data_IF_515159182605
#
_entry.id   IF_515159182605
#
_cell.length_a   1.000
_cell.length_b   1.000
_cell.length_c   1.000
_cell.angle_alpha   90.00
_cell.angle_beta   90.00
_cell.angle_gamma   90.00
#
_symmetry.space_group_name_H-M   'P 1'
#
loop_
_entity.id
_entity.type
_entity.pdbx_description
1 polymer ?
#
# COMPACT_ATOMS: atom_id res chain seq x y z
N UNK A 1 30.72 -18.83 -27.67
CA UNK A 1 30.16 -17.51 -28.24
C UNK A 1 29.12 -18.17 -28.97
N UNK A 2 28.09 -18.60 -28.22
CA UNK A 2 27.25 -19.22 -29.43
C UNK A 2 25.37 -18.66 -28.63
N UNK A 3 24.67 -18.03 -29.09
CA UNK A 3 23.56 -17.61 -29.35
C UNK A 3 22.59 -17.17 -27.92
N UNK A 4 22.39 -16.35 -27.54
CA UNK A 4 20.86 -15.92 -27.29
C UNK A 4 19.83 -16.82 -27.22
N UNK A 5 18.95 -17.04 -27.09
CA UNK A 5 17.80 -17.52 -27.76
C UNK A 5 16.53 -17.31 -26.74
N UNK A 6 17.06 -15.88 -25.80
CA UNK A 6 15.76 -15.88 -25.00
C UNK A 6 14.13 -15.79 -25.64
N UNK A 7 13.27 -15.67 -25.19
CA UNK A 7 11.79 -15.45 -25.34
C UNK A 7 11.62 -15.41 -26.36
N UNK A 8 10.29 -15.56 -27.51
CA UNK A 8 10.37 -15.25 -28.85
C UNK A 8 11.03 -14.10 -29.16
N UNK A 9 11.88 -13.67 -30.32
CA UNK A 9 13.02 -12.82 -30.37
C UNK A 9 12.03 -11.59 -30.18
N UNK A 10 11.78 -10.48 -29.24
CA UNK A 10 11.99 -9.27 -29.23
C UNK A 10 12.54 -8.92 -30.21
N UNK A 11 12.32 -7.42 -31.25
CA UNK A 11 12.82 -7.46 -31.67
C UNK A 11 13.12 -5.78 -30.85
N UNK A 12 13.30 -5.60 -29.88
CA UNK A 12 13.40 -5.07 -29.38
C UNK A 12 14.34 -5.22 -28.58
N UNK A 13 15.70 -4.33 -28.41
CA UNK A 13 16.60 -4.99 -27.15
C UNK A 13 16.32 -5.10 -25.46
N UNK A 14 16.85 -5.47 -24.43
CA UNK A 14 16.24 -5.13 -23.18
C UNK A 14 16.33 -4.18 -22.30
N UNK A 15 17.72 -3.03 -23.27
CA UNK A 15 17.36 -2.12 -22.28
C UNK A 15 15.96 -1.15 -23.39
N UNK A 16 15.59 -1.35 -24.36
CA UNK A 16 14.42 -0.81 -24.48
C UNK A 16 12.97 -0.82 -23.80
N UNK A 17 12.78 -2.45 -23.39
CA UNK A 17 11.68 -2.80 -23.23
C UNK A 17 11.94 -2.06 -21.73
N UNK A 18 13.17 -1.91 -20.33
CA UNK A 18 13.15 -1.38 -19.08
C UNK A 18 13.22 0.00 -19.40
N UNK A 19 13.18 1.10 -20.91
CA UNK A 19 13.57 2.24 -20.72
C UNK A 19 12.31 2.88 -20.92
N UNK A 20 11.26 1.84 -21.78
CA UNK A 20 9.59 2.03 -21.61
C UNK A 20 8.56 1.51 -20.85
N UNK A 21 9.19 0.67 -19.71
CA UNK A 21 8.39 0.44 -18.36
C UNK A 21 8.45 1.54 -17.58
N UNK A 22 9.80 2.26 -17.62
CA UNK A 22 9.62 3.76 -16.94
C UNK A 22 8.71 4.67 -16.53
N UNK A 23 8.35 5.29 -17.99
CA UNK A 23 7.10 6.11 -18.14
C UNK A 23 5.99 5.42 -17.55
N UNK A 24 5.50 3.75 -18.42
CA UNK A 24 4.29 3.56 -17.90
C UNK A 24 4.11 3.59 -16.57
N UNK A 25 5.05 3.06 -15.73
CA UNK A 25 5.46 2.88 -14.15
C UNK A 25 5.21 4.48 -13.20
N UNK A 26 5.88 5.14 -14.05
CA UNK A 26 5.79 6.83 -13.30
C UNK A 26 4.15 7.38 -14.02
N UNK A 27 3.82 7.19 -15.24
CA UNK A 27 2.52 7.66 -15.55
C UNK A 27 1.22 6.89 -14.17
N UNK A 28 0.94 5.63 -14.17
CA UNK A 28 0.39 4.87 -13.32
C UNK A 28 0.60 5.58 -11.95
N UNK A 29 1.92 5.50 -11.23
CA UNK A 29 2.12 5.74 -9.83
C UNK A 29 1.93 7.51 -9.74
N UNK A 30 1.71 8.23 -10.77
CA UNK A 30 1.14 9.62 -10.80
C UNK A 30 -0.58 9.69 -10.96
N UNK A 31 -1.19 9.04 -11.64
CA UNK A 31 -2.07 9.09 -12.01
C UNK A 31 -3.18 8.73 -11.31
N UNK A 32 -3.21 7.47 -10.47
CA UNK A 32 -3.87 7.37 -9.41
C UNK A 32 -4.35 8.18 -8.33
N UNK A 33 -3.52 8.62 -7.64
CA UNK A 33 -3.58 9.98 -6.14
C UNK A 33 -4.69 10.83 -6.55
N UNK A 34 -4.52 10.85 -8.05
CA UNK A 34 -4.61 12.49 -8.90
C UNK A 34 -6.19 12.45 -9.21
N UNK A 35 -6.60 11.04 -9.87
CA UNK A 35 -7.94 10.70 -10.29
C UNK A 35 -8.97 10.13 -9.30
N UNK A 36 -8.34 9.84 -8.05
CA UNK A 36 -9.23 9.37 -6.50
C UNK A 36 -10.33 10.52 -6.52
N UNK A 37 -8.98 11.60 -6.07
CA UNK A 37 -9.24 13.31 -5.54
C UNK A 37 -9.94 13.63 -6.68
N UNK A 38 -9.92 13.75 -8.05
CA UNK A 38 -10.22 14.37 -8.89
C UNK A 38 -11.83 13.94 -9.09
N UNK A 39 -11.74 12.41 -8.79
CA UNK A 39 -13.24 12.01 -8.89
C UNK A 39 -14.83 12.51 -7.58
N UNK A 40 -13.81 12.57 -6.36
CA UNK A 40 -14.43 13.45 -5.43
C UNK A 40 -15.01 14.49 -5.40
N UNK A 41 -13.57 15.45 -6.25
CA UNK A 41 -13.84 17.18 -6.14
C UNK A 41 -14.79 17.34 -6.75
N UNK A 42 -15.60 16.00 -8.13
CA UNK A 42 -16.32 16.82 -8.96
C UNK A 42 -17.92 15.99 -8.31
N UNK A 43 -18.04 15.20 -7.74
CA UNK A 43 -19.26 14.51 -6.94
C UNK A 43 -19.44 15.03 -5.62
N UNK A 44 -18.29 15.91 -5.13
CA UNK A 44 -18.72 16.75 -3.77
C UNK A 44 -19.89 17.99 -4.14
N UNK A 45 -19.55 18.38 -5.53
CA UNK A 45 -20.21 19.38 -6.11
C UNK A 45 -21.91 19.26 -6.81
N UNK A 46 -22.36 18.15 -6.82
CA UNK A 46 -23.55 17.64 -6.85
C UNK A 46 -24.31 17.02 -5.79
N UNK A 47 -24.05 17.04 -4.92
CA UNK A 47 -25.04 16.79 -2.96
C UNK A 47 -25.43 17.95 -2.61
N UNK A 48 -26.64 17.82 -2.29
CA UNK A 48 -27.62 19.08 -1.53
C UNK A 48 -27.00 18.96 0.21
N UNK A 49 -26.88 19.92 0.34
CA UNK A 49 -25.96 20.78 1.60
C UNK A 49 -26.10 19.84 3.06
N UNK A 50 -25.40 18.78 3.36
CA UNK A 50 -25.70 18.25 4.74
C UNK A 50 -24.24 17.57 4.91
N UNK A 51 -23.46 18.31 5.34
CA UNK A 51 -21.99 17.84 5.65
C UNK A 51 -21.06 16.44 5.73
N UNK A 52 -21.93 16.14 6.97
CA UNK A 52 -21.42 14.51 7.44
C UNK A 52 -22.16 13.19 7.10
N UNK A 53 -23.02 13.60 6.23
CA UNK A 53 -23.31 12.20 5.51
C UNK A 53 -23.11 12.80 3.79
N UNK A 54 -22.65 13.91 3.26
CA UNK A 54 -22.10 14.12 1.95
C UNK A 54 -20.41 13.09 1.94
N UNK A 55 -19.51 13.23 3.07
CA UNK A 55 -18.39 13.14 2.40
C UNK A 55 -18.44 10.99 2.59
N UNK A 56 -19.03 10.47 3.38
CA UNK A 56 -18.94 8.61 3.09
C UNK A 56 -20.05 8.56 2.17
N UNK A 57 -20.92 9.31 1.65
CA UNK A 57 -21.53 8.84 0.02
C UNK A 57 -20.81 8.91 -0.95
N UNK A 58 -19.85 10.21 -0.88
CA UNK A 58 -19.46 10.60 -2.09
C UNK A 58 -18.07 9.62 -1.97
N UNK A 59 -17.27 9.60 -1.18
CA UNK A 59 -16.55 8.42 -0.62
C UNK A 59 -16.83 7.18 -1.49
N UNK A 60 -18.06 6.54 -1.20
CA UNK A 60 -18.73 5.53 -1.53
C UNK A 60 -19.06 5.24 -2.89
N UNK A 61 -19.40 6.32 -3.47
CA UNK A 61 -19.67 6.57 -4.66
C UNK A 61 -18.28 6.74 -5.64
N UNK A 62 -17.58 6.89 -5.27
CA UNK A 62 -15.72 7.31 -5.46
C UNK A 62 -15.22 5.79 -5.69
N UNK A 63 -15.73 5.03 -4.54
CA UNK A 63 -14.95 3.24 -4.45
C UNK A 63 -15.88 2.48 -5.36
N UNK A 64 -17.08 2.96 -5.50
CA UNK A 64 -17.99 2.03 -6.40
C UNK A 64 -17.71 2.38 -8.22
N UNK A 65 -17.82 3.29 -8.56
CA UNK A 65 -17.01 4.41 -9.70
C UNK A 65 -15.71 3.20 -10.18
N UNK A 66 -14.58 3.62 -9.11
CA UNK A 66 -12.96 2.67 -9.57
C UNK A 66 -12.80 1.11 -9.11
N UNK A 67 -14.11 0.41 -8.62
CA UNK A 67 -14.74 -0.84 -8.68
C UNK A 67 -14.88 -1.22 -9.97
N UNK A 68 -15.89 -0.82 -10.65
CA UNK A 68 -16.72 -0.55 -11.68
C UNK A 68 -15.58 -0.39 -12.86
N UNK A 69 -15.25 0.11 -12.92
CA UNK A 69 -14.01 1.04 -13.87
C UNK A 69 -12.83 -0.27 -13.77
N UNK A 70 -12.58 -1.01 -12.99
CA UNK A 70 -11.39 -1.97 -12.50
C UNK A 70 -12.25 -3.17 -12.97
N UNK A 71 -13.35 -3.56 -12.69
CA UNK A 71 -14.33 -4.82 -13.19
C UNK A 71 -14.59 -4.87 -14.64
N UNK A 72 -14.94 -3.44 -15.22
CA UNK A 72 -14.41 -3.71 -16.72
C UNK A 72 -13.61 -3.71 -17.44
N UNK A 73 -12.63 -2.98 -16.90
CA UNK A 73 -10.81 -3.14 -17.32
C UNK A 73 -10.49 -4.39 -17.36
N UNK A 74 -10.64 -5.39 -16.27
CA UNK A 74 -10.64 -6.64 -16.29
C UNK A 74 -11.45 -7.60 -17.24
N UNK A 75 -12.57 -7.43 -17.96
CA UNK A 75 -13.36 -7.96 -18.29
C UNK A 75 -12.87 -7.74 -20.16
N UNK A 76 -13.06 -6.56 -20.31
CA UNK A 76 -11.80 -6.29 -20.99
C UNK A 76 -10.74 -6.49 -22.29
N UNK A 77 -10.04 -7.09 -20.73
CA UNK A 77 -8.50 -7.59 -20.91
C UNK A 77 -8.37 -9.12 -21.07
N UNK A 78 -9.56 -9.61 -21.19
CA UNK A 78 -9.66 -11.15 -21.48
C UNK A 78 -9.51 -11.73 -22.92
N UNK A 79 -10.23 -10.94 -23.84
CA UNK A 79 -10.25 -11.31 -24.99
C UNK A 79 -8.32 -10.87 -25.59
N UNK A 80 -7.88 -9.77 -25.04
CA UNK A 80 -6.55 -9.39 -25.12
C UNK A 80 -5.62 -10.55 -24.64
N UNK A 81 -5.30 -11.39 -24.23
CA UNK A 81 -4.73 -12.39 -23.40
C UNK A 81 -4.52 -13.58 -24.92
N UNK A 82 -5.76 -13.46 -25.33
CA UNK A 82 -5.10 -14.31 -26.82
C UNK A 82 -4.59 -13.81 -27.67
N UNK A 83 -4.86 -12.75 -27.88
CA UNK A 83 -3.29 -11.67 -28.47
C UNK A 83 -1.96 -11.75 -28.19
N UNK A 84 -0.85 -11.77 -29.07
CA UNK A 84 0.33 -11.49 -28.98
C UNK A 84 0.31 -10.60 -28.43
N UNK A 85 1.60 -10.60 -27.36
CA UNK A 85 2.04 -9.65 -26.49
C UNK A 85 2.59 -8.27 -27.00
N UNK A 86 3.08 -8.13 -28.58
CA UNK A 86 2.96 -6.49 -28.87
C UNK A 86 1.61 -6.18 -29.32
N UNK A 87 1.08 -6.84 -30.08
CA UNK A 87 -0.77 -6.31 -30.10
C UNK A 87 -1.46 -6.23 -28.82
N UNK A 88 -1.11 -6.86 -27.90
CA UNK A 88 -1.40 -6.41 -26.70
C UNK A 88 -1.38 -4.85 -25.77
N UNK A 89 -0.30 -4.25 -25.88
CA UNK A 89 0.71 -3.37 -25.80
C UNK A 89 -0.30 -1.90 -26.44
N UNK A 90 -0.15 -2.51 -27.82
CA UNK A 90 -0.49 -1.56 -29.08
C UNK A 90 -1.88 -1.23 -28.62
N UNK A 91 -2.72 -2.12 -28.44
CA UNK A 91 -4.02 -2.21 -27.96
C UNK A 91 -4.72 -1.20 -26.82
N UNK A 92 -3.46 -1.38 -25.97
CA UNK A 92 -3.67 -1.21 -25.03
C UNK A 92 -3.22 0.57 -24.57
N UNK A 93 -2.58 0.80 -25.40
CA UNK A 93 -1.66 2.40 -26.02
C UNK A 93 -2.74 2.71 -26.53
N UNK A 94 -3.50 2.43 -27.59
CA UNK A 94 -4.42 3.08 -28.29
C UNK A 94 -5.84 3.13 -27.40
N UNK A 95 -5.80 2.71 -26.45
CA UNK A 95 -7.32 2.83 -25.08
C UNK A 95 -6.95 4.13 -24.48
N UNK A 96 -5.38 3.69 -23.85
CA UNK A 96 -5.14 4.88 -22.84
C UNK A 96 -4.80 6.32 -23.86
N UNK A 97 -4.68 6.35 -25.18
CA UNK A 97 -4.50 7.27 -25.76
C UNK A 97 -5.85 8.17 -25.68
N UNK A 98 -7.02 6.93 -26.58
CA UNK A 98 -8.52 7.45 -26.38
C UNK A 98 -9.00 7.93 -25.10
N UNK A 99 -8.82 7.15 -24.13
CA UNK A 99 -9.24 7.46 -22.56
C UNK A 99 -8.64 9.21 -22.36
N UNK A 100 -7.59 9.25 -23.14
CA UNK A 100 -6.71 10.93 -22.59
C UNK A 100 -7.17 12.14 -23.42
N UNK A 101 -7.43 11.15 -24.68
CA UNK A 101 -8.65 12.46 -25.31
C UNK A 101 -9.51 12.96 -24.98
N UNK A 102 -10.61 11.88 -24.40
CA UNK A 102 -11.78 11.70 -24.29
C UNK A 102 -11.89 12.74 -23.16
N UNK A 103 -10.74 12.48 -22.02
CA UNK A 103 -10.61 13.42 -20.51
C UNK A 103 -10.07 15.01 -20.97
N UNK A 104 -9.26 15.10 -22.00
CA UNK A 104 -9.18 16.86 -22.14
C UNK A 104 -10.58 17.41 -23.11
N UNK A 105 -11.09 16.50 -24.08
CA UNK A 105 -12.29 16.93 -24.39
C UNK A 105 -13.38 17.15 -23.36
N UNK A 106 -13.41 16.43 -22.23
CA UNK A 106 -14.30 17.24 -21.10
C UNK A 106 -13.89 17.95 -20.26
N UNK A 107 -12.82 18.57 -20.14
CA UNK A 107 -11.71 19.63 -19.66
C UNK A 107 -13.30 20.84 -19.48
N UNK A 108 -13.50 21.14 -20.83
CA UNK A 108 -14.99 22.67 -20.23
C UNK A 108 -15.61 21.78 -19.66
N UNK A 109 -16.37 20.47 -19.71
CA UNK A 109 -17.43 20.48 -18.24
C UNK A 109 -16.80 20.16 -17.08
N UNK A 110 -16.17 20.12 -16.27
CA UNK A 110 -15.06 19.92 -15.72
C UNK A 110 -15.24 21.27 -14.84
N UNK A 111 -15.76 20.84 -13.45
CA UNK A 111 -15.69 22.12 -12.22
C UNK A 111 -14.24 22.06 -11.64
N UNK A 112 -13.94 23.17 -11.77
CA UNK A 112 -12.47 23.78 -11.34
C UNK A 112 -12.41 24.39 -9.80
N UNK A 113 -12.13 23.70 -9.32
CA UNK A 113 -11.38 24.36 -8.20
C UNK A 113 -10.53 24.79 -7.58
N UNK A 114 -10.41 26.05 -7.32
CA UNK A 114 -9.03 27.19 -6.81
C UNK A 114 -8.53 25.91 -6.02
N UNK A 115 -7.35 25.43 -6.36
CA UNK A 115 -6.25 24.65 -6.08
C UNK A 115 -5.78 25.63 -4.61
N UNK A 116 -6.13 25.97 -3.34
CA UNK A 116 -5.16 26.29 -2.70
C UNK A 116 -4.00 26.16 -2.78
N UNK A 117 -3.18 27.31 -2.62
CA UNK A 117 -1.40 27.05 -2.92
C UNK A 117 -1.35 25.55 -2.48
N UNK A 118 -0.88 24.89 -3.94
CA UNK A 118 -0.53 23.62 -3.70
C UNK A 118 1.04 23.57 -3.36
N UNK A 119 2.16 24.41 -3.62
CA UNK A 119 3.47 24.77 -2.84
C UNK A 119 3.99 24.37 -1.56
N UNK A 120 2.75 24.58 -0.46
CA UNK A 120 3.07 24.62 0.46
C UNK A 120 3.22 23.89 1.61
N UNK A 121 2.25 22.47 1.46
CA UNK A 121 1.99 21.44 2.22
C UNK A 121 2.67 20.03 1.84
N UNK A 122 3.16 20.29 0.64
CA UNK A 122 3.22 18.37 0.28
C UNK A 122 4.73 18.39 0.92
N UNK A 123 5.56 19.19 1.31
CA UNK A 123 7.13 18.83 2.24
C UNK A 123 6.88 19.16 3.88
N UNK A 124 5.50 19.27 4.50
CA UNK A 124 4.94 19.85 5.72
C UNK A 124 5.78 18.73 7.18
N UNK A 125 5.83 17.41 6.71
CA UNK A 125 6.78 16.33 7.49
C UNK A 125 8.16 16.78 7.61
N UNK A 126 8.60 16.85 6.53
CA UNK A 126 10.08 17.50 6.64
C UNK A 126 10.03 18.49 6.93
N UNK A 127 9.68 19.89 7.04
CA UNK A 127 9.83 21.05 7.49
C UNK A 127 9.76 20.73 8.90
N UNK A 128 8.81 20.51 9.36
CA UNK A 128 7.96 19.97 10.74
C UNK A 128 9.72 19.16 11.26
N UNK A 129 10.22 18.42 11.10
CA UNK A 129 11.22 17.84 11.57
C UNK A 129 12.79 18.60 11.15
N UNK A 130 12.55 19.14 10.50
CA UNK A 130 13.64 20.38 10.17
C UNK A 130 13.63 21.52 11.18
N UNK A 131 12.04 21.81 11.19
CA UNK A 131 12.20 22.70 12.33
C UNK A 131 12.46 22.59 13.96
N UNK A 132 12.00 21.25 14.17
CA UNK A 132 11.96 20.20 15.23
C UNK A 132 13.82 19.90 15.43
N UNK A 133 14.66 19.84 14.73
CA UNK A 133 16.02 20.37 14.84
C UNK A 133 16.72 20.98 15.28
N UNK A 134 15.91 22.36 14.35
CA UNK A 134 17.11 23.67 14.60
C UNK A 134 16.20 24.38 16.14
N UNK A 135 14.90 23.53 16.43
CA UNK A 135 14.68 24.70 17.45
C UNK A 135 14.90 23.83 18.50
N UNK A 136 15.66 22.28 18.93
CA UNK A 136 15.82 21.38 20.15
C UNK A 136 16.82 22.26 20.80
N UNK A 137 16.78 23.25 20.96
CA UNK A 137 17.68 23.90 22.24
C UNK A 137 16.79 24.77 22.97
N UNK A 138 15.34 24.87 22.25
CA UNK A 138 14.50 25.15 23.25
C UNK A 138 13.66 25.16 24.54
N UNK A 139 13.59 25.62 25.70
CA UNK A 139 12.70 24.93 26.62
C UNK A 139 11.20 24.46 26.23
N UNK A 140 10.76 23.39 27.24
CA UNK A 140 9.59 23.34 26.90
C UNK A 140 8.45 24.28 27.48
N UNK A 141 7.55 24.71 27.19
CA UNK A 141 7.12 25.80 27.06
C UNK A 141 5.84 25.10 28.69
N UNK A 142 5.93 25.84 29.83
CA UNK A 142 4.94 25.61 30.58
C UNK A 142 3.43 25.92 30.57
N UNK A 143 3.22 26.61 29.90
CA UNK A 143 1.96 26.98 29.21
C UNK A 143 1.46 26.90 27.68
N UNK A 144 0.07 26.30 27.17
CA UNK A 144 0.06 25.81 25.55
C UNK A 144 -0.26 27.00 24.96
N UNK A 145 -0.58 28.21 25.43
CA UNK A 145 -0.24 29.53 24.92
C UNK A 145 0.94 29.94 23.79
N UNK A 146 2.08 28.71 24.39
CA UNK A 146 3.28 29.15 23.60
C UNK A 146 3.40 28.67 22.24
N UNK A 147 2.39 27.38 21.76
CA UNK A 147 2.54 27.03 20.21
C UNK A 147 1.98 27.87 19.20
N UNK A 148 2.00 27.67 18.28
CA UNK A 148 1.60 27.92 17.33
C UNK A 148 0.22 27.53 16.63
N UNK A 149 -0.95 28.50 16.60
CA UNK A 149 -1.96 27.89 15.89
C UNK A 149 -2.32 29.00 15.32
N UNK A 150 -2.20 27.70 13.42
CA UNK A 150 -2.69 28.96 12.45
C UNK A 150 -4.37 28.34 12.50
N UNK A 151 -5.31 29.99 12.99
CA UNK A 151 -6.53 30.10 12.66
C UNK A 151 -7.31 29.90 13.68
N UNK A 152 -7.19 30.26 15.27
CA UNK A 152 -7.64 29.65 16.49
C UNK A 152 -8.26 28.12 16.24
N UNK A 153 -7.37 27.31 15.67
CA UNK A 153 -7.89 25.97 16.06
C UNK A 153 -7.66 25.67 17.10
N UNK A 154 -8.76 25.04 18.21
CA UNK A 154 -9.27 24.55 19.39
C UNK A 154 -8.04 23.21 19.54
N UNK A 155 -7.04 22.81 18.79
CA UNK A 155 -6.38 21.25 19.06
C UNK A 155 -5.11 22.17 20.10
N UNK A 156 -5.13 21.44 21.14
CA UNK A 156 -4.20 21.55 22.14
C UNK A 156 -3.43 20.28 21.61
N UNK A 157 -2.01 20.54 21.55
CA UNK A 157 -1.15 19.88 21.30
C UNK A 157 -0.68 18.98 23.11
N UNK A 158 -1.51 17.93 22.96
CA UNK A 158 -1.72 16.65 23.80
C UNK A 158 -0.25 16.35 23.82
N UNK A 159 0.56 16.28 24.88
CA UNK A 159 1.72 15.29 24.92
C UNK A 159 1.83 13.77 25.11
N UNK A 160 1.62 13.67 23.91
CA UNK A 160 0.77 11.92 23.98
C UNK A 160 2.11 11.62 23.02
N UNK A 161 2.85 10.53 23.42
CA UNK A 161 4.21 9.92 23.03
C UNK A 161 5.29 10.17 23.76
N UNK A 162 5.85 10.33 24.56
CA UNK A 162 6.94 10.87 25.46
C UNK A 162 8.28 10.52 24.11
N UNK A 163 8.12 9.77 23.52
CA UNK A 163 9.44 9.31 22.63
C UNK A 163 9.38 10.84 21.20
N UNK A 164 8.29 10.79 21.32
CA UNK A 164 8.03 11.91 19.91
C UNK A 164 7.82 14.03 20.35
N UNK A 165 8.59 13.74 21.87
CA UNK A 165 8.26 14.87 22.37
C UNK A 165 9.46 16.20 21.83
N UNK A 166 10.14 15.81 21.37
CA UNK A 166 11.20 17.06 20.74
C UNK A 166 10.51 17.24 19.36
N UNK A 167 9.79 16.80 18.69
CA UNK A 167 8.97 17.25 17.79
C UNK A 167 7.74 18.22 18.10
N UNK A 168 7.44 18.63 18.75
CA UNK A 168 6.40 19.78 19.53
C UNK A 168 7.82 21.11 19.68
N UNK A 169 8.48 21.09 19.62
CA UNK A 169 9.49 22.06 19.48
C UNK A 169 9.20 22.54 18.12
N UNK A 170 9.01 22.05 17.55
CA UNK A 170 8.75 23.22 16.02
C UNK A 170 7.44 23.86 16.03
N UNK A 171 6.27 23.62 16.85
CA UNK A 171 5.28 24.58 17.43
C UNK A 171 5.78 25.49 18.32
N UNK A 172 7.17 25.62 18.97
CA UNK A 172 7.17 26.74 20.02
C UNK A 172 7.23 27.97 19.38
N UNK A 173 7.21 29.38 19.70
CA UNK A 173 7.31 30.71 19.03
C UNK A 173 8.14 31.13 19.96
N UNK A 174 9.32 31.16 19.43
CA UNK A 174 10.53 32.15 19.80
C UNK A 174 10.33 33.56 19.81
N UNK A 175 10.46 34.06 20.94
CA UNK A 175 10.46 35.67 21.26
C UNK A 175 11.29 36.70 20.84
N UNK A 176 12.43 36.28 20.19
CA UNK A 176 13.40 36.67 19.92
C UNK A 176 12.72 37.90 18.21
N UNK A 177 12.05 36.85 17.00
CA UNK A 177 12.04 37.35 16.18
C UNK A 177 10.50 37.45 15.59
N UNK A 178 9.79 37.67 15.11
CA UNK A 178 8.69 37.74 14.36
C UNK A 178 7.89 36.77 13.85
N UNK A 179 7.00 35.87 14.12
CA UNK A 179 6.14 35.36 13.85
C UNK A 179 6.02 34.85 12.46
N UNK A 180 5.80 36.17 11.10
CA UNK A 180 5.81 35.92 9.74
C UNK A 180 7.16 35.13 9.38
N UNK A 181 8.12 36.21 10.00
CA UNK A 181 9.73 35.67 9.77
C UNK A 181 9.99 34.54 9.75
N UNK A 182 9.89 34.12 11.16
CA UNK A 182 9.77 32.31 11.04
C UNK A 182 9.25 31.45 10.51
N UNK A 183 7.81 31.72 10.62
CA UNK A 183 7.42 30.87 9.45
C UNK A 183 7.46 30.63 7.92
N UNK A 184 8.31 31.97 7.50
CA UNK A 184 9.09 31.75 5.97
C UNK A 184 10.33 31.32 5.98
N UNK A 185 10.63 31.37 7.28
CA UNK A 185 12.16 30.98 7.45
C UNK A 185 12.30 29.42 7.54
N UNK A 186 11.11 28.69 7.93
CA UNK A 186 10.68 27.11 7.91
C UNK A 186 11.52 26.55 9.31
N UNK A 187 11.23 27.87 10.17
CA UNK A 187 11.59 27.55 12.03
C UNK A 187 10.25 27.33 12.59
N UNK A 188 9.07 27.60 11.99
CA UNK A 188 7.91 27.59 12.82
C UNK A 188 6.98 26.92 12.44
N UNK A 189 6.06 25.71 12.78
CA UNK A 189 5.06 25.29 12.24
C UNK A 189 4.03 25.12 13.15
N UNK A 190 2.67 24.87 12.84
CA UNK A 190 1.48 24.98 13.36
C UNK A 190 1.29 23.63 14.07
N UNK A 191 0.67 24.14 14.76
CA UNK A 191 -0.08 22.63 16.13
C UNK A 191 -0.57 21.18 14.99
N UNK A 192 -1.36 21.89 14.34
CA UNK A 192 -1.74 20.66 13.29
C UNK A 192 -0.30 19.88 12.16
N UNK A 193 0.32 20.67 12.01
CA UNK A 193 1.33 20.31 11.39
C UNK A 193 2.15 18.96 11.57
N UNK A 194 2.38 19.49 13.18
CA UNK A 194 3.40 18.68 14.29
C UNK A 194 2.51 17.59 14.51
N UNK A 195 1.28 17.56 14.99
CA UNK A 195 0.42 16.25 14.92
C UNK A 195 0.41 15.16 14.16
N UNK A 196 -0.06 15.78 12.64
CA UNK A 196 -0.31 15.44 11.56
C UNK A 196 1.53 14.70 11.17
N UNK A 197 2.84 15.12 11.44
CA UNK A 197 3.93 14.34 11.48
C UNK A 197 4.04 13.11 12.48
N UNK A 198 4.04 13.62 13.99
CA UNK A 198 3.85 12.96 14.72
C UNK A 198 3.05 11.38 14.53
N UNK A 199 1.81 11.90 13.74
CA UNK A 199 0.99 10.70 13.26
C UNK A 199 1.57 9.40 12.20
N UNK A 200 2.46 10.73 11.49
CA UNK A 200 2.91 9.51 10.27
C UNK A 200 4.17 8.65 11.11
N UNK A 201 4.86 9.01 11.55
CA UNK A 201 5.72 8.51 12.35
C UNK A 201 5.50 7.52 13.28
N UNK A 202 4.33 7.59 14.02
CA UNK A 202 3.78 6.41 14.73
C UNK A 202 3.75 5.01 14.09
N UNK A 203 3.48 5.31 12.23
CA UNK A 203 2.53 4.56 11.19
C UNK A 203 3.86 3.83 11.01
N UNK A 204 5.29 4.07 10.87
CA UNK A 204 6.49 3.71 10.37
C UNK A 204 7.22 2.47 10.77
N UNK A 205 6.81 2.35 12.08
CA UNK A 205 6.58 0.82 12.22
C UNK A 205 6.14 -0.38 12.12
N UNK A 206 4.38 0.22 11.84
CA UNK A 206 3.63 -0.52 10.88
C UNK A 206 4.07 -0.98 9.37
N UNK A 207 4.75 0.29 8.59
CA UNK A 207 4.91 0.04 7.21
C UNK A 207 6.32 -0.82 7.29
N UNK A 208 7.02 -0.77 7.99
CA UNK A 208 8.12 -1.69 8.11
C UNK A 208 8.34 -2.76 7.92
N UNK A 209 6.70 -3.48 8.72
CA UNK A 209 5.99 -4.93 8.62
C UNK A 209 5.62 -5.36 7.09
N UNK A 210 5.36 -4.37 6.59
CA UNK A 210 4.47 -3.68 5.31
C UNK A 210 5.95 -4.45 3.91
N UNK A 211 6.70 -3.82 4.20
CA UNK A 211 8.00 -4.18 3.06
C UNK A 211 8.33 -6.00 3.24
N UNK A 212 8.04 -6.95 4.11
CA UNK A 212 8.51 -8.11 3.91
C UNK A 212 7.07 -8.59 3.26
N UNK A 213 6.37 -7.95 3.83
CA UNK A 213 4.96 -8.55 2.92
C UNK A 213 4.83 -8.09 1.66
N UNK A 214 5.27 -6.73 1.25
CA UNK A 214 5.31 -6.10 -0.18
C UNK A 214 6.48 -7.04 -0.52
N UNK A 215 7.51 -7.65 -0.01
CA UNK A 215 8.19 -8.75 -0.81
C UNK A 215 7.70 -9.76 -1.17
N UNK A 216 6.89 -10.21 -0.28
CA UNK A 216 6.18 -11.54 -0.99
C UNK A 216 5.14 -11.40 -1.76
N UNK A 217 4.58 -10.52 -1.50
CA UNK A 217 3.32 -9.89 -2.82
C UNK A 217 3.85 -10.06 -3.79
N UNK A 218 4.94 -8.98 -4.09
CA UNK A 218 5.85 -9.17 -5.51
C UNK A 218 6.26 -9.99 -5.76
N UNK A 219 6.73 -11.02 -5.05
CA UNK A 219 7.57 -12.37 -5.64
C UNK A 219 6.43 -13.26 -6.03
N UNK A 220 4.99 -13.30 -5.59
CA UNK A 220 3.90 -13.81 -6.00
C UNK A 220 3.40 -13.25 -6.82
N UNK A 221 3.22 -12.22 -7.11
CA UNK A 221 3.28 -11.63 -8.70
C UNK A 221 3.75 -11.82 -9.69
N UNK A 222 4.90 -11.77 -9.72
CA UNK A 222 6.06 -11.91 -10.32
C UNK A 222 6.50 -13.96 -10.54
N UNK A 223 7.12 -14.51 -9.94
CA UNK A 223 7.34 -15.61 -10.09
C UNK A 223 5.84 -16.97 -10.17
N UNK A 224 5.03 -16.53 -9.65
CA UNK A 224 4.03 -17.67 -9.89
C UNK A 224 3.61 -17.34 -11.03
N UNK A 225 3.60 -16.15 -11.93
CA UNK A 225 2.79 -15.92 -13.36
C UNK A 225 4.01 -16.48 -14.14
N UNK A 226 5.12 -16.58 -13.97
CA UNK A 226 6.56 -17.61 -14.59
C UNK A 226 6.14 -18.81 -14.74
N UNK A 227 5.89 -19.53 -13.69
CA UNK A 227 5.75 -20.67 -13.02
C UNK A 227 4.52 -21.12 -14.30
N UNK A 228 3.24 -20.65 -14.26
CA UNK A 228 2.09 -20.56 -15.01
C UNK A 228 2.27 -20.67 -16.51
N UNK A 229 3.36 -19.39 -17.40
CA UNK A 229 3.40 -19.44 -18.36
C UNK A 229 4.35 -21.23 -19.01
N UNK A 230 4.98 -21.50 -18.14
CA UNK A 230 5.87 -22.92 -18.29
C UNK A 230 5.29 -24.42 -18.57
N UNK A 231 3.86 -24.34 -18.26
CA UNK A 231 2.96 -25.19 -17.86
C UNK A 231 2.49 -25.42 -19.43
N UNK A 232 1.95 -26.91 -19.70
CA UNK A 232 1.77 -27.05 -21.32
C UNK A 232 0.12 -26.53 -21.47
N UNK A 233 -0.61 -25.96 -20.44
CA UNK A 233 -2.04 -25.41 -20.41
C UNK A 233 -1.87 -24.06 -20.44
N UNK A 234 -0.49 -23.21 -20.60
CA UNK A 234 -0.38 -21.65 -20.06
C UNK A 234 -0.78 -20.88 -20.60
N UNK A 235 -1.12 -20.67 -22.56
CA UNK A 235 -1.55 -19.66 -22.90
C UNK A 235 -3.10 -19.04 -22.55
N UNK A 236 -3.93 -19.73 -22.80
CA UNK A 236 -5.54 -19.53 -22.05
C UNK A 236 -5.78 -19.89 -20.48
N UNK A 237 -5.52 -20.50 -19.78
CA UNK A 237 -5.84 -20.25 -19.03
C UNK A 237 -5.01 -19.44 -17.58
N UNK A 238 -3.85 -18.82 -18.00
CA UNK A 238 -3.39 -18.11 -16.66
C UNK A 238 -4.16 -16.93 -16.43
N UNK A 239 -4.81 -15.86 -17.38
CA UNK A 239 -5.99 -14.94 -17.51
C UNK A 239 -7.03 -15.54 -15.98
N UNK A 240 -7.57 -16.64 -16.43
CA UNK A 240 -8.67 -17.30 -15.17
C UNK A 240 -7.66 -17.25 -13.56
N UNK A 241 -6.23 -17.44 -13.48
CA UNK A 241 -5.63 -17.46 -12.54
C UNK A 241 -5.76 -15.70 -11.75
N UNK A 242 -5.12 -15.12 -12.81
CA UNK A 242 -5.32 -13.79 -12.54
C UNK A 242 -6.69 -13.18 -11.85
N UNK A 243 -7.57 -13.30 -12.26
CA UNK A 243 -9.17 -13.19 -12.61
C UNK A 243 -9.41 -13.49 -11.40
N UNK A 244 -8.82 -15.01 -10.71
CA UNK A 244 -9.32 -16.09 -8.81
C UNK A 244 -8.11 -14.77 -8.25
N UNK A 245 -7.52 -14.33 -8.58
CA UNK A 245 -6.55 -13.51 -7.72
C UNK A 245 -7.32 -12.43 -7.36
N UNK A 246 -7.99 -11.54 -8.36
CA UNK A 246 -8.45 -10.57 -8.64
C UNK A 246 -10.08 -10.52 -7.51
N UNK A 247 -10.75 -11.48 -7.90
CA UNK A 247 -11.63 -11.76 -7.12
C UNK A 247 -11.92 -12.22 -5.67
N UNK A 248 -10.47 -12.67 -5.38
CA UNK A 248 -10.68 -13.71 -4.27
C UNK A 248 -10.08 -12.10 -3.14
N UNK A 249 -9.30 -11.30 -3.99
CA UNK A 249 -9.14 -9.74 -3.27
C UNK A 249 -10.17 -8.64 -2.89
N UNK A 250 -11.19 -8.91 -4.12
CA UNK A 250 -12.23 -8.18 -4.05
C UNK A 250 -13.48 -8.96 -2.79
N UNK A 251 -13.36 -9.88 -3.03
CA UNK A 251 -14.08 -10.85 -1.64
C UNK A 251 -13.92 -10.31 -0.69
N UNK A 252 -12.55 -10.00 -0.15
CA UNK A 252 -12.23 -9.76 0.96
C UNK A 252 -12.31 -8.22 1.73
N UNK A 253 -11.93 -7.63 0.47
CA UNK A 253 -11.56 -5.79 0.41
C UNK A 253 -13.17 -5.13 0.64
N UNK A 254 -14.29 -5.73 0.23
CA UNK A 254 -15.47 -5.49 0.32
C UNK A 254 -15.88 -5.52 1.53
N UNK A 255 -17.32 -4.33 2.21
CA UNK A 255 -17.87 -4.40 3.25
C UNK A 255 -18.42 -5.85 3.41
N UNK A 256 -18.70 -6.73 2.18
CA UNK A 256 -19.06 -8.29 2.59
C UNK A 256 -18.73 -9.24 3.51
N UNK A 257 -17.04 -8.85 3.36
CA UNK A 257 -16.03 -9.59 3.77
C UNK A 257 -16.88 -10.00 5.61
N UNK A 258 -16.56 -12.01 6.03
CA UNK A 258 -17.16 -11.90 7.04
C UNK A 258 -16.65 -11.32 8.07
N UNK A 259 -14.96 -10.88 8.10
CA UNK A 259 -14.97 -10.01 9.27
C UNK A 259 -15.52 -8.76 9.22
N UNK A 260 -15.90 -7.84 8.22
CA UNK A 260 -16.62 -6.90 8.72
C UNK A 260 -18.63 -7.03 8.99
N UNK A 261 -18.94 -7.86 8.38
CA UNK A 261 -20.50 -8.51 9.21
C UNK A 261 -20.28 -8.84 10.53
N UNK A 262 -18.87 -9.70 10.75
CA UNK A 262 -19.14 -10.25 12.31
C UNK A 262 -18.21 -8.14 13.32
N UNK A 263 -18.23 -7.64 12.77
CA UNK A 263 -17.98 -6.07 13.15
C UNK A 263 -19.06 -5.67 13.57
N UNK A 264 -20.05 -5.25 12.70
CA UNK A 264 -21.65 -4.87 12.96
C UNK A 264 -22.18 -5.38 14.39
N UNK A 265 -21.35 -6.89 14.69
CA UNK A 265 -21.81 -7.04 16.53
C UNK A 265 -21.13 -6.87 17.46
N UNK A 266 -19.80 -6.03 16.83
CA UNK A 266 -18.90 -5.47 17.91
C UNK A 266 -18.37 -3.44 17.80
N UNK A 267 -19.35 -2.72 17.99
CA UNK A 267 -18.96 -1.33 17.51
C UNK A 267 -18.02 -0.85 18.62
N UNK A 268 -17.48 -1.28 19.45
CA UNK A 268 -16.68 -0.70 20.17
C UNK A 268 -15.17 -0.91 20.10
N UNK A 269 -14.62 -1.57 18.76
CA UNK A 269 -13.32 -2.75 18.72
C UNK A 269 -13.02 -1.91 17.87
N UNK A 270 -13.15 -0.84 16.82
CA UNK A 270 -12.89 -0.48 15.18
C UNK A 270 -11.06 -0.83 14.79
N UNK A 271 -10.53 -0.19 16.01
CA UNK A 271 -8.81 -0.24 15.93
C UNK A 271 -8.35 -1.76 15.85
N UNK A 272 -8.84 -2.36 16.96
CA UNK A 272 -8.91 -3.50 16.97
C UNK A 272 -8.99 -4.83 15.45
N UNK A 273 -10.57 -4.13 15.35
CA UNK A 273 -10.61 -4.73 13.88
C UNK A 273 -9.91 -4.68 12.81
N UNK A 274 -9.05 -3.16 12.76
CA UNK A 274 -8.10 -3.03 11.75
C UNK A 274 -6.92 -3.93 11.82
N UNK A 275 -6.51 -3.72 12.50
CA UNK A 275 -5.55 -4.63 13.33
C UNK A 275 -5.61 -6.05 12.86
N UNK A 276 -6.99 -6.79 13.20
CA UNK A 276 -6.90 -8.18 12.62
C UNK A 276 -6.89 -8.56 11.62
N UNK A 277 -8.06 -7.39 10.76
CA UNK A 277 -7.54 -7.67 9.17
C UNK A 277 -6.32 -7.83 8.45
N UNK A 278 -5.23 -7.04 9.21
CA UNK A 278 -3.90 -6.91 8.90
C UNK A 278 -3.36 -8.30 9.75
N UNK A 279 -3.58 -8.72 10.40
CA UNK A 279 -2.93 -10.13 10.86
C UNK A 279 -3.23 -11.17 10.06
N UNK A 280 -4.69 -11.19 9.53
CA UNK A 280 -5.42 -12.25 8.89
C UNK A 280 -4.48 -12.28 7.58
N UNK A 281 -4.80 -11.04 6.76
CA UNK A 281 -3.63 -11.01 5.80
C UNK A 281 -2.13 -11.58 5.61
N UNK A 282 -0.83 -11.24 7.25
CA UNK A 282 -0.35 -11.82 7.23
C UNK A 282 -0.33 -13.37 7.57
N UNK A 283 -1.12 -13.78 8.38
CA UNK A 283 -1.29 -15.19 8.47
C UNK A 283 -1.44 -15.77 7.20
N UNK A 284 -2.18 -15.32 6.35
CA UNK A 284 -2.81 -16.38 5.26
C UNK A 284 -1.17 -15.73 3.75
N UNK A 285 -0.55 -14.99 4.45
CA UNK A 285 0.76 -15.15 3.74
C UNK A 285 1.99 -16.24 4.01
N UNK A 286 1.79 -16.66 5.30
CA UNK A 286 2.16 -18.11 5.54
C UNK A 286 1.60 -19.41 4.70
N UNK A 287 0.63 -19.71 4.79
CA UNK A 287 0.05 -20.39 4.10
C UNK A 287 -0.04 -20.45 2.49
N UNK A 288 0.12 -18.70 2.09
CA UNK A 288 0.39 -18.76 0.66
C UNK A 288 1.78 -19.52 0.49
N UNK A 289 3.13 -19.24 1.13
CA UNK A 289 4.53 -19.56 0.98
C UNK A 289 4.37 -20.97 0.95
N UNK A 290 3.79 -21.55 1.84
CA UNK A 290 3.61 -23.01 2.48
C UNK A 290 2.68 -23.46 1.10
N UNK A 291 1.93 -23.32 0.63
CA UNK A 291 1.15 -23.67 -0.78
C UNK A 291 2.50 -23.89 -2.05
N UNK A 292 2.50 -22.48 -2.45
CA UNK A 292 3.39 -22.24 -3.14
C UNK A 292 5.01 -22.87 -3.12
N UNK A 293 5.79 -23.37 -1.92
CA UNK A 293 7.07 -24.14 -2.41
C UNK A 293 5.98 -25.60 -2.07
N UNK A 294 5.30 -26.29 -1.54
CA UNK A 294 4.41 -27.67 -1.88
C UNK A 294 4.36 -27.50 -3.22
N UNK A 295 3.74 -26.41 -4.18
CA UNK A 295 3.40 -26.84 -5.63
C UNK A 295 4.71 -26.97 -6.42
N UNK A 296 5.81 -25.96 -5.91
CA UNK A 296 6.96 -26.32 -6.49
C UNK A 296 7.77 -27.40 -6.53
N UNK A 297 7.49 -27.92 -5.21
CA UNK A 297 8.63 -29.59 -5.31
C UNK A 297 7.99 -30.52 -6.04
N UNK A 298 6.33 -30.69 -6.01
CA UNK A 298 5.02 -31.05 -7.08
C UNK A 298 5.69 -31.13 -9.06
N UNK A 299 6.03 -29.83 -8.59
CA UNK A 299 5.62 -29.53 -10.33
C UNK A 299 8.13 -30.22 -10.52
N UNK A 300 8.64 -29.50 -9.86
CA UNK A 300 10.35 -30.54 -9.91
C UNK A 300 9.75 -31.82 -9.74
N UNK A 301 9.30 -32.85 -9.17
CA UNK A 301 9.51 -34.03 -9.11
C UNK A 301 8.88 -34.66 -10.49
N UNK A 302 7.71 -33.97 -10.93
CA UNK A 302 7.03 -33.93 -12.29
C UNK A 302 8.24 -33.90 -13.38
N UNK A 303 8.77 -33.03 -12.80
CA UNK A 303 9.95 -32.12 -14.26
C UNK A 303 11.12 -33.85 -14.37
N UNK A 304 11.91 -33.70 -12.89
CA UNK A 304 12.70 -35.24 -12.73
C UNK A 304 12.14 -35.98 -13.84
N UNK A 305 10.96 -36.81 -13.29
CA UNK A 305 10.71 -38.22 -13.61
C UNK A 305 10.60 -38.25 -15.21
N UNK A 306 9.80 -36.76 -15.61
CA UNK A 306 9.69 -36.50 -17.58
C UNK A 306 10.79 -36.92 -18.05
N UNK A 307 12.20 -35.91 -17.57
CA UNK A 307 13.51 -35.64 -17.77
C UNK A 307 14.00 -37.58 -17.84
N UNK A 308 13.82 -38.12 -16.86
CA UNK A 308 14.35 -39.33 -16.68
C UNK A 308 13.76 -40.22 -17.94
N UNK A 309 12.35 -40.07 -18.26
CA UNK A 309 12.13 -40.73 -19.15
C UNK A 309 11.97 -40.42 -20.28
N UNK A 310 12.50 -39.37 -21.08
CA UNK A 310 12.38 -38.72 -21.96
C UNK A 310 14.12 -38.76 -22.18
N UNK A 311 14.53 -39.37 -23.26
CA UNK A 311 16.31 -39.69 -23.62
C UNK A 311 16.55 -38.53 -24.70
N UNK A 312 15.61 -37.75 -24.67
CA UNK A 312 15.92 -36.29 -24.89
C UNK A 312 16.62 -35.61 -24.60
N UNK A 313 18.43 -35.43 -24.51
CA UNK A 313 19.08 -34.26 -24.49
C UNK A 313 19.05 -33.24 -24.66
N UNK A 314 18.78 -31.88 -24.02
CA UNK A 314 19.07 -30.71 -24.23
C UNK A 314 17.63 -29.94 -24.71
N UNK A 315 16.31 -30.22 -24.58
CA UNK A 315 15.47 -29.30 -24.81
C UNK A 315 15.02 -28.76 -23.62
N UNK A 316 14.94 -27.51 -23.43
CA UNK A 316 14.90 -26.80 -22.33
C UNK A 316 13.36 -25.94 -22.20
N UNK A 317 12.83 -25.82 -23.18
CA UNK A 317 11.71 -25.30 -22.94
C UNK A 317 10.80 -26.36 -23.45
N UNK A 318 10.51 -27.50 -22.29
CA UNK A 318 9.41 -28.81 -22.21
C UNK A 318 8.31 -27.87 -21.82
N UNK A 319 7.60 -27.65 -22.13
CA UNK A 319 5.81 -27.43 -21.46
C UNK A 319 5.92 -28.48 -20.56
N UNK A 320 5.66 -28.62 -19.45
CA UNK A 320 5.51 -29.77 -18.60
C UNK A 320 3.90 -30.01 -18.24
N UNK A 321 4.15 -31.17 -18.50
CA UNK A 321 2.11 -32.22 -18.87
C UNK A 321 1.05 -32.19 -17.03
N UNK A 322 1.57 -30.83 -16.30
CA UNK A 322 0.74 -30.28 -15.23
C UNK A 322 -0.17 -29.32 -15.73
N UNK A 323 -1.36 -29.58 -15.24
CA UNK A 323 -2.67 -28.92 -15.09
C UNK A 323 -2.02 -27.47 -14.71
N UNK A 324 -2.43 -26.33 -15.17
CA UNK A 324 -2.05 -25.21 -14.91
C UNK A 324 -3.47 -24.78 -13.55
N UNK A 325 -4.42 -25.79 -13.10
CA UNK A 325 -5.22 -25.61 -12.00
C UNK A 325 -4.33 -25.79 -10.23
N UNK A 326 -3.48 -26.77 -10.63
CA UNK A 326 -2.61 -26.85 -9.63
C UNK A 326 -1.90 -25.54 -9.31
N UNK A 327 -2.13 -24.51 -9.71
CA UNK A 327 -1.78 -23.17 -9.22
C UNK A 327 -2.74 -22.46 -8.64
N UNK A 328 -3.88 -22.86 -8.50
CA UNK A 328 -5.18 -22.38 -8.30
C UNK A 328 -4.92 -21.86 -6.65
N UNK A 329 -5.01 -22.71 -6.00
CA UNK A 329 -4.66 -22.60 -4.70
C UNK A 329 -3.71 -21.14 -3.93
N UNK A 330 -2.68 -21.49 -4.80
CA UNK A 330 -2.01 -20.47 -4.28
C UNK A 330 -2.51 -19.10 -5.27
N UNK A 331 -2.67 -18.94 -5.87
CA UNK A 331 -3.38 -17.24 -6.55
C UNK A 331 -4.77 -16.94 -5.68
N UNK A 332 -5.19 -17.86 -5.27
CA UNK A 332 -6.57 -17.68 -4.36
C UNK A 332 -5.99 -16.70 -2.80
N UNK A 333 -5.30 -17.59 -2.65
CA UNK A 333 -4.39 -17.13 -1.31
C UNK A 333 -3.82 -16.25 -0.97
N UNK A 334 -3.26 -15.81 -2.45
CA UNK A 334 -2.58 -14.66 -2.93
C UNK A 334 -3.52 -13.53 -2.45
N UNK A 335 -4.57 -13.47 -3.40
CA UNK A 335 -5.82 -12.63 -3.93
C UNK A 335 -6.12 -12.30 -2.19
N UNK A 336 -6.66 -13.30 -1.48
CA UNK A 336 -6.92 -13.17 -0.03
C UNK A 336 -5.69 -12.50 0.92
N UNK A 337 -4.53 -12.75 1.01
CA UNK A 337 -3.54 -12.14 1.85
C UNK A 337 -3.65 -10.57 1.38
N UNK A 338 -3.31 -10.34 0.27
CA UNK A 338 -3.48 -9.07 -0.20
C UNK A 338 -4.78 -8.05 -0.27
N UNK A 339 -5.75 -8.36 -0.12
CA UNK A 339 -6.96 -7.40 0.15
C UNK A 339 -7.82 -7.67 1.99
N UNK A 340 -6.86 -8.26 2.41
CA UNK A 340 -7.02 -8.28 3.88
C UNK A 340 -5.97 -7.28 4.79
N UNK A 341 -4.38 -7.15 3.74
CA UNK A 341 -3.58 -6.69 4.07
C UNK A 341 -3.51 -5.23 4.41
N UNK A 342 -3.71 -4.97 3.04
CA UNK A 342 -3.94 -3.81 2.47
C UNK A 342 -4.87 -2.85 2.55
N UNK A 343 -6.08 -3.55 2.60
CA UNK A 343 -7.67 -2.44 3.35
C UNK A 343 -7.63 -2.60 5.16
N UNK A 344 -6.97 -3.55 5.14
CA UNK A 344 -6.48 -3.50 6.84
C UNK A 344 -5.40 -2.02 7.33
N UNK A 345 -4.55 -2.16 6.00
CA UNK A 345 -3.31 -0.91 6.81
C UNK A 345 -4.21 0.02 6.37
N UNK A 346 -4.98 0.33 4.72
CA UNK A 346 -5.53 1.47 4.52
C UNK A 346 -6.22 1.78 5.38
N UNK A 347 -7.44 1.44 6.00
CA UNK A 347 -8.69 1.19 7.52
C UNK A 347 -7.71 2.18 8.21
N UNK A 348 -6.60 1.59 8.98
CA UNK A 348 -5.32 1.85 9.91
C UNK A 348 -4.75 2.77 9.57
N UNK A 349 -4.53 3.19 8.80
CA UNK A 349 -3.74 4.72 8.93
C UNK A 349 -4.48 5.81 8.84
N UNK A 350 -6.29 5.21 8.18
CA UNK A 350 -7.43 6.91 7.86
C UNK A 350 -8.03 6.31 8.91
N UNK A 351 -7.83 5.74 9.98
CA UNK A 351 -8.96 5.50 11.36
C UNK A 351 -8.97 6.87 12.39
N UNK A 352 -7.97 7.67 12.55
CA UNK A 352 -7.97 9.30 13.19
C UNK A 352 -8.81 9.89 12.53
N UNK A 353 -9.84 10.69 12.82
CA UNK A 353 -11.15 11.66 12.34
C UNK A 353 -9.98 13.00 12.33
N UNK A 354 -9.14 13.67 13.17
CA UNK A 354 -8.96 14.90 13.07
C UNK A 354 -7.58 15.43 11.99
N UNK A 355 -7.31 13.86 11.15
CA UNK A 355 -6.40 14.09 10.43
C UNK A 355 -7.35 15.01 8.90
N UNK A 356 -6.54 15.68 8.17
CA UNK A 356 -7.42 16.21 6.93
C UNK A 356 -7.39 15.53 6.20
N UNK A 357 -8.15 15.47 4.99
CA UNK A 357 -8.50 15.17 3.93
C UNK A 357 -7.51 14.57 3.28
N UNK A 358 -6.07 16.00 2.63
CA UNK A 358 -5.34 15.91 1.81
C UNK A 358 -4.24 14.95 2.95
N UNK A 359 -3.82 14.78 4.07
CA UNK A 359 -3.04 14.10 4.85
C UNK A 359 -3.51 12.64 4.42
N UNK A 360 -4.81 11.89 4.93
CA UNK A 360 -5.31 10.65 4.48
C UNK A 360 -4.94 10.19 3.11
N UNK A 361 -5.31 10.64 1.51
CA UNK A 361 -4.72 10.35 0.29
C UNK A 361 -2.72 10.61 0.20
N UNK A 362 -2.53 11.11 1.41
CA UNK A 362 -1.16 11.50 0.87
C UNK A 362 -0.52 9.79 1.79
N UNK A 363 -0.93 9.24 2.68
CA UNK A 363 -1.08 8.10 4.31
C UNK A 363 -1.79 7.35 3.11
N UNK A 364 -2.56 7.35 2.12
CA UNK A 364 -2.82 5.74 1.31
C UNK A 364 -2.02 5.95 0.32
N UNK A 365 -1.34 6.86 0.01
CA UNK A 365 -0.36 7.15 -1.59
C UNK A 365 1.01 6.18 -0.83
N UNK A 366 1.78 6.47 0.31
CA UNK A 366 2.60 5.86 1.05
C UNK A 366 2.57 4.14 1.66
N UNK A 367 1.03 3.86 1.76
CA UNK A 367 0.52 2.31 1.81
C UNK A 367 0.90 1.93 0.81
N UNK A 368 0.63 2.30 -0.70
CA UNK A 368 0.43 1.55 -1.47
C UNK A 368 2.70 1.36 -2.24
N UNK A 369 3.14 2.78 -2.20
CA UNK A 369 4.66 2.74 -2.15
C UNK A 369 5.33 1.67 -1.11
N UNK A 370 4.92 1.62 -0.15
CA UNK A 370 5.63 0.36 0.89
C UNK A 370 5.57 -0.87 0.38
N UNK A 371 4.32 -0.70 0.19
CA UNK A 371 3.65 -2.18 -0.29
C UNK A 371 4.46 -2.73 -1.92
N UNK A 372 3.93 -2.12 -2.68
CA UNK A 372 4.15 -2.36 -4.14
C UNK A 372 5.27 -1.81 -4.31
N UNK A 373 5.83 -0.81 -4.20
CA UNK A 373 7.62 -0.41 -4.34
C UNK A 373 8.28 -0.41 -3.88
N UNK A 374 8.72 -0.34 -2.40
CA UNK A 374 9.38 -0.90 -1.92
C UNK A 374 10.01 -2.68 -1.51
N UNK A 375 9.04 -3.03 -1.59
CA UNK A 375 8.66 -4.64 -1.90
C UNK A 375 8.83 -4.94 -2.99
N UNK A 376 8.63 -4.11 -3.88
CA UNK A 376 9.46 -4.85 -5.34
C UNK A 376 10.86 -4.45 -5.98
N UNK A 377 11.03 -3.24 -4.96
CA UNK A 377 12.58 -3.32 -4.71
C UNK A 377 13.74 -4.57 -4.50
N UNK A 378 12.76 -4.50 -2.77
CA UNK A 378 13.69 -5.84 -1.88
C UNK A 378 13.37 -6.92 -2.85
N UNK A 379 12.24 -7.30 -3.38
CA UNK A 379 12.53 -9.07 -4.08
C UNK A 379 13.34 -8.71 -5.22
N UNK A 380 13.53 -7.43 -6.20
CA UNK A 380 14.73 -7.61 -7.22
C UNK A 380 15.77 -8.04 -6.33
N UNK A 381 15.83 -7.22 -5.18
CA UNK A 381 17.30 -6.75 -4.35
C UNK A 381 18.00 -8.44 -4.37
N UNK A 382 16.59 -9.72 -3.45
CA UNK A 382 16.92 -10.51 -3.32
C UNK A 382 16.98 -11.55 -4.02
N UNK A 383 16.41 -11.13 -5.73
CA UNK A 383 16.65 -12.16 -6.78
C UNK A 383 17.92 -11.92 -6.97
N UNK A 384 18.31 -10.87 -7.24
CA UNK A 384 20.00 -10.26 -7.60
C UNK A 384 21.11 -10.81 -6.89
N UNK A 385 20.80 -10.84 -5.12
CA UNK A 385 21.69 -11.46 -4.87
C UNK A 385 21.84 -12.86 -4.41
N UNK A 386 20.58 -13.70 -4.81
CA UNK A 386 20.76 -15.02 -4.78
C UNK A 386 21.08 -15.52 -5.96
N UNK A 387 22.00 -15.34 -6.83
CA UNK A 387 22.75 -16.06 -8.32
C UNK A 387 22.30 -17.63 -8.14
N UNK A 388 22.68 -18.07 -7.24
CA UNK A 388 22.58 -19.44 -6.65
C UNK A 388 21.10 -20.47 -6.90
N UNK A 389 20.08 -19.14 -6.59
CA UNK A 389 18.65 -19.84 -6.48
C UNK A 389 18.37 -19.16 -7.72
N UNK A 390 18.36 -18.67 -8.46
CA UNK A 390 17.62 -18.20 -9.44
C UNK A 390 18.98 -18.37 -10.67
N UNK A 391 18.81 -19.16 -11.63
CA UNK A 391 19.06 -19.49 -13.08
C UNK A 391 18.45 -19.31 -14.18
N UNK A 392 19.07 -18.84 -15.71
CA UNK A 392 19.04 -18.88 -16.65
C UNK A 392 17.36 -19.53 -16.61
N UNK A 393 17.21 -20.95 -16.88
CA UNK A 393 15.66 -21.12 -16.65
C UNK A 393 15.06 -21.28 -15.55
N UNK A 394 13.79 -21.81 -15.40
CA UNK A 394 13.02 -21.92 -14.24
C UNK A 394 13.38 -23.31 -13.69
N UNK A 395 13.30 -24.46 -15.11
CA UNK A 395 13.57 -25.92 -14.36
C UNK A 395 14.64 -25.80 -13.60
N UNK A 396 16.09 -24.92 -13.59
CA UNK A 396 17.18 -25.16 -12.86
C UNK A 396 17.21 -24.27 -11.90
N UNK A 397 16.26 -23.22 -11.80
CA UNK A 397 15.75 -22.57 -10.86
C UNK A 397 15.51 -23.16 -9.69
N UNK A 398 16.22 -22.88 -8.44
CA UNK A 398 15.70 -23.16 -6.81
C UNK A 398 14.61 -22.61 -6.35
N UNK A 399 13.49 -22.73 -6.97
CA UNK A 399 12.19 -21.74 -6.66
C UNK A 399 11.33 -22.51 -5.45
N UNK A 400 11.72 -23.88 -5.05
CA UNK A 400 11.42 -24.85 -4.23
C UNK A 400 12.08 -24.16 -2.92
N UNK A 401 13.29 -23.56 -2.96
CA UNK A 401 14.37 -23.09 -1.90
C UNK A 401 13.69 -22.02 -1.69
N UNK A 402 13.56 -20.81 -2.19
CA UNK A 402 13.45 -19.37 -2.07
C UNK A 402 11.70 -19.15 -1.40
N UNK A 403 10.76 -20.29 -1.91
CA UNK A 403 9.43 -20.46 -0.97
C UNK A 403 9.70 -21.32 0.53
N UNK A 404 10.41 -22.08 0.34
CA UNK A 404 11.38 -22.70 1.84
C UNK A 404 11.31 -21.48 2.53
N UNK A 405 12.57 -20.54 1.91
CA UNK A 405 12.93 -19.24 2.99
C UNK A 405 11.76 -18.78 3.58
N UNK A 406 10.35 -18.47 2.36
CA UNK A 406 9.38 -17.52 2.79
C UNK A 406 8.90 -18.11 4.09
N UNK A 407 8.70 -19.46 3.47
CA UNK A 407 7.81 -19.92 4.95
C UNK A 407 8.11 -20.32 5.92
N UNK A 408 9.69 -20.41 5.89
CA UNK A 408 10.17 -20.91 7.16
C UNK A 408 10.68 -19.70 7.89
N UNK A 409 10.96 -18.76 7.11
CA UNK A 409 11.69 -17.10 7.85
C UNK A 409 10.93 -16.18 7.17
N UNK A 410 11.06 -15.58 6.53
CA UNK A 410 10.45 -14.60 6.18
C UNK A 410 8.99 -14.06 7.01
N UNK A 411 7.80 -14.85 6.36
CA UNK A 411 6.51 -14.92 6.65
C UNK A 411 5.99 -14.82 8.35
N UNK A 412 6.85 -16.08 9.20
CA UNK A 412 6.22 -16.08 10.39
C UNK A 412 7.16 -14.93 11.06
N UNK A 413 8.18 -14.80 11.02
CA UNK A 413 9.46 -13.59 11.40
C UNK A 413 8.63 -12.21 11.17
N UNK A 414 8.28 -11.72 10.39
CA UNK A 414 6.83 -10.61 9.89
C UNK A 414 5.77 -10.62 11.02
N UNK A 415 4.89 -11.97 10.90
CA UNK A 415 4.39 -12.05 11.57
C UNK A 415 4.37 -11.57 13.31
N UNK A 416 5.63 -12.08 13.80
CA UNK A 416 6.04 -11.92 15.18
C UNK A 416 6.57 -10.77 15.27
N UNK A 417 7.41 -9.86 13.99
CA UNK A 417 7.59 -8.79 14.43
C UNK A 417 5.86 -7.75 14.22
N UNK A 418 5.20 -7.94 13.75
CA UNK A 418 3.86 -7.49 13.87
C UNK A 418 2.92 -7.76 15.37
N UNK A 419 3.07 -9.15 15.85
CA UNK A 419 2.76 -8.86 17.01
C UNK A 419 3.38 -7.76 18.03
N UNK A 420 5.02 -7.89 18.36
CA UNK A 420 5.73 -6.91 18.87
C UNK A 420 4.89 -5.40 18.75
N UNK A 421 5.15 -5.16 17.62
CA UNK A 421 4.47 -3.36 16.84
C UNK A 421 2.86 -3.46 17.62
N UNK A 422 2.03 -4.65 17.22
CA UNK A 422 0.71 -4.32 17.87
C UNK A 422 1.10 -4.26 19.19
N UNK A 423 1.66 -4.90 20.04
CA UNK A 423 1.39 -4.77 21.74
C UNK A 423 2.02 -3.34 21.76
N UNK A 424 2.50 -3.04 21.59
CA UNK A 424 4.13 -1.67 21.43
C UNK A 424 2.41 -0.45 21.59
N UNK A 425 1.85 -0.90 20.13
CA UNK A 425 0.87 0.35 19.91
C UNK A 425 -0.49 0.43 20.74
N UNK A 426 -0.75 -0.49 20.78
CA UNK A 426 -1.94 -0.82 22.06
C UNK A 426 -1.65 -0.51 23.55
N UNK A 427 -0.60 -0.70 23.85
CA UNK A 427 0.18 -0.44 25.18
C UNK A 427 0.11 1.38 25.28
N UNK A 428 0.54 1.95 24.48
CA UNK A 428 0.95 3.03 23.84
C UNK A 428 -0.41 3.92 24.41
N UNK A 429 -1.76 3.44 23.29
CA UNK A 429 -2.64 3.83 23.50
C UNK A 429 -3.85 3.88 24.98
N UNK A 430 -3.75 2.80 25.49
CA UNK A 430 -3.75 2.58 26.79
C UNK A 430 -3.26 3.61 28.01
N UNK A 431 -2.20 3.33 28.08
CA UNK A 431 -1.38 4.72 28.28
C UNK A 431 -1.73 6.54 28.61
N UNK A 432 -2.33 6.25 27.18
CA UNK A 432 -2.61 7.62 26.61
C UNK A 432 -4.35 8.24 27.28
N UNK A 433 -4.96 6.47 26.98
CA UNK A 433 -6.34 6.81 27.96
C UNK A 433 -6.29 7.29 29.04
N UNK A 434 -5.44 6.38 29.90
CA UNK A 434 -5.82 6.48 31.48
C UNK A 434 -4.81 7.70 31.97
N UNK A 435 -3.96 8.32 31.20
CA UNK A 435 -3.51 9.93 31.18
C UNK A 435 -4.55 11.01 31.18
N UNK A 436 -5.18 10.60 30.10
CA UNK A 436 -7.09 11.36 30.15
C UNK A 436 -7.57 11.88 30.58
N UNK A 437 -8.03 10.57 31.33
CA UNK A 437 -8.92 10.42 32.62
C UNK A 437 -8.51 10.65 34.05
N UNK A 438 -6.89 10.76 34.06
CA UNK A 438 -6.25 11.52 35.29
C UNK A 438 -6.06 12.78 34.78
N UNK A 439 -6.07 13.50 34.02
CA UNK A 439 -5.96 15.33 34.23
C UNK A 439 -6.99 15.77 33.70
N UNK A 440 -8.38 14.75 33.53
CA UNK A 440 -9.49 15.67 33.55
C UNK A 440 -10.31 16.06 34.89
N UNK A 441 -9.43 15.08 36.33
CA UNK A 441 -10.35 15.40 37.35
C UNK A 441 -9.19 16.55 37.98
N UNK A 442 -8.18 16.49 37.71
CA UNK A 442 -7.54 17.86 37.92
C UNK A 442 -7.90 19.44 37.84
N UNK A 443 -8.19 19.39 36.63
CA UNK A 443 -8.87 20.47 35.99
C UNK A 443 -10.46 21.42 36.84
N UNK A 444 -11.06 20.18 37.35
CA UNK A 444 -12.48 20.07 38.31
C UNK A 444 -11.98 20.34 39.78
N UNK A 445 -11.01 20.02 40.36
CA UNK A 445 -10.67 20.14 41.69
C UNK A 445 -10.32 22.24 41.81
N UNK A 446 -9.46 22.76 40.87
CA UNK A 446 -9.10 23.87 41.02
C UNK A 446 -10.22 25.26 40.35
N UNK A 447 -11.81 24.56 40.40
CA UNK A 447 -12.66 25.47 40.20
C UNK A 447 -13.73 25.91 41.30
N UNK A 448 -13.40 24.81 41.98
CA UNK A 448 -14.15 24.63 43.20
C UNK A 448 -13.20 25.27 44.96
N UNK A 449 -12.02 26.09 44.80
CA UNK A 449 -11.21 26.19 45.64
C UNK A 449 -10.97 28.13 45.67
N UNK A 450 -11.92 29.24 45.53
CA UNK A 450 -12.24 30.25 45.41
C UNK A 450 -13.76 30.80 46.26
N UNK A 451 -13.96 31.19 47.19
CA UNK A 451 -14.58 32.66 47.67
C UNK A 451 -13.39 33.30 47.87
#
# INVERSE_FOLDING_TARGET
MISFNRFPPSHFPPLAIIVGLIPIAVGRAGLMPFVSRFIVEQLEDHEPDQQNIMEKRVIAREEMWLSFAGGAGLLFSLPLFICSWPLRLIISGCVLVIAYLMFLLATCSYHKREAAPIAQKHFACIRVVWAAILNRHMEYPSSPNHFFHYNNDELELWPQAKLLRWIDKAAIIESTLGQEAQEKAGRLCSVRMVQETKYILKMVPVWSCFIFFGLVLSAGNTLSSFEGIKLESANRFLIYLILLQSLARGLVSTKLSPLYLLSNWFPKAKLKKNMMRIWGGMVISILYSAVAWRVEVYRLQIFDKYHSFSHHYHDYDISLPMSIWWLAPQYLLLGFMEGLATEGLEHFTNDDEHLSRSMKIFLSAINVFVITGVGSVLNILCIYSNKKLFYLTLSDSRLDLYYKYFTMYVTPLNCVYLLMISIFIYRGNEVAQVNEASGTDTTKVNQESMP
#
